data_IF_394147919915
#
_entry.id   IF_394147919915
#
_cell.length_a   1.000
_cell.length_b   1.000
_cell.length_c   1.000
_cell.angle_alpha   90.00
_cell.angle_beta   90.00
_cell.angle_gamma   90.00
#
_symmetry.space_group_name_H-M   'P 1'
#
loop_
_entity.id
_entity.type
_entity.pdbx_description
1 polymer ?
#
# COMPACT_ATOMS: atom_id res chain seq x y z
N UNK A 1 -27.34 -0.89 -35.44
CA UNK A 1 -27.64 -0.56 -33.81
C UNK A 1 -28.43 -1.64 -33.04
N UNK A 2 -27.68 -2.82 -32.83
CA UNK A 2 -28.47 -4.04 -31.89
C UNK A 2 -28.55 -3.22 -31.04
N UNK A 3 -30.23 -2.68 -30.72
CA UNK A 3 -30.91 -2.65 -28.94
C UNK A 3 -30.70 -4.20 -28.05
N UNK A 4 -29.43 -3.91 -27.50
CA UNK A 4 -29.71 -4.35 -26.04
C UNK A 4 -30.76 -4.99 -25.30
N UNK A 5 -31.61 -6.18 -25.66
CA UNK A 5 -32.73 -6.54 -24.75
C UNK A 5 -32.62 -7.26 -23.46
N UNK A 6 -32.16 -6.25 -22.52
CA UNK A 6 -32.15 -6.91 -20.89
C UNK A 6 -33.62 -7.73 -20.70
N UNK A 7 -33.27 -9.17 -20.75
CA UNK A 7 -33.82 -10.03 -20.06
C UNK A 7 -34.90 -9.43 -18.93
N UNK A 8 -36.10 -9.05 -19.18
CA UNK A 8 -36.91 -9.01 -17.77
C UNK A 8 -37.37 -10.07 -16.92
N UNK A 9 -37.42 -9.74 -15.52
CA UNK A 9 -37.56 -10.41 -14.60
C UNK A 9 -37.29 -11.84 -14.26
N UNK A 10 -36.20 -12.41 -14.69
CA UNK A 10 -35.44 -13.92 -14.03
C UNK A 10 -34.98 -13.29 -12.58
N UNK A 11 -35.02 -13.61 -11.36
CA UNK A 11 -34.10 -13.59 -9.95
C UNK A 11 -32.58 -13.84 -10.31
N UNK A 12 -32.01 -12.18 -9.91
CA UNK A 12 -30.62 -12.64 -10.53
C UNK A 12 -29.96 -13.11 -9.63
N UNK A 13 -29.42 -14.49 -9.56
CA UNK A 13 -28.28 -14.91 -8.57
C UNK A 13 -27.12 -14.55 -8.89
N UNK A 14 -26.89 -13.94 -7.72
CA UNK A 14 -25.58 -12.98 -7.52
C UNK A 14 -24.28 -13.77 -7.54
N UNK A 15 -24.73 -14.62 -6.55
CA UNK A 15 -23.38 -15.77 -6.12
C UNK A 15 -22.45 -16.23 -7.43
N UNK A 16 -23.10 -16.94 -8.50
CA UNK A 16 -22.80 -17.89 -9.14
C UNK A 16 -21.67 -16.88 -10.61
N UNK A 17 -22.82 -15.51 -10.55
CA UNK A 17 -22.48 -14.36 -11.10
C UNK A 17 -20.92 -13.47 -10.63
N UNK A 18 -20.51 -13.62 -9.53
CA UNK A 18 -19.54 -13.25 -8.43
C UNK A 18 -17.99 -13.94 -9.08
N UNK A 19 -18.42 -15.13 -8.97
CA UNK A 19 -17.49 -16.02 -9.01
C UNK A 19 -16.90 -15.96 -10.58
N UNK A 20 -17.86 -15.94 -11.59
CA UNK A 20 -17.55 -15.62 -12.98
C UNK A 20 -17.07 -14.15 -13.43
N UNK A 21 -17.41 -13.23 -12.78
CA UNK A 21 -16.36 -11.79 -12.89
C UNK A 21 -15.32 -11.90 -12.16
N UNK A 22 -14.77 -12.47 -11.07
CA UNK A 22 -13.73 -12.21 -10.12
C UNK A 22 -12.47 -13.55 -10.47
N UNK A 23 -13.23 -14.49 -11.91
CA UNK A 23 -12.50 -15.04 -13.21
C UNK A 23 -12.24 -13.91 -14.53
N UNK A 24 -13.19 -13.21 -14.43
CA UNK A 24 -12.71 -12.76 -16.10
C UNK A 24 -12.14 -11.02 -15.86
N UNK A 25 -12.04 -10.84 -14.45
CA UNK A 25 -11.50 -9.57 -14.37
C UNK A 25 -9.26 -9.69 -14.47
N UNK A 26 -8.60 -9.10 -15.46
CA UNK A 26 -7.45 -8.81 -15.34
C UNK A 26 -6.91 -8.28 -14.33
N UNK A 27 -6.65 -8.48 -12.83
CA UNK A 27 -6.35 -7.66 -11.39
C UNK A 27 -5.28 -8.35 -10.51
N UNK A 28 -4.62 -8.05 -9.76
CA UNK A 28 -3.66 -8.84 -8.81
C UNK A 28 -5.01 -9.34 -7.87
N UNK A 29 -4.03 -10.93 -7.59
CA UNK A 29 -4.98 -11.92 -6.51
C UNK A 29 -5.20 -10.90 -5.49
N UNK A 30 -4.74 -9.62 -4.65
CA UNK A 30 -4.75 -8.63 -3.57
C UNK A 30 -6.06 -7.95 -4.15
N UNK A 31 -6.34 -7.49 -5.29
CA UNK A 31 -7.47 -6.82 -5.60
C UNK A 31 -8.91 -7.96 -6.21
N UNK A 32 -8.26 -9.21 -6.46
CA UNK A 32 -9.43 -10.30 -6.16
C UNK A 32 -9.87 -10.66 -4.90
N UNK A 33 -8.89 -10.93 -3.78
CA UNK A 33 -9.71 -10.94 -2.45
C UNK A 33 -10.40 -10.03 -1.93
N UNK A 34 -9.87 -8.70 -2.45
CA UNK A 34 -11.07 -7.44 -1.77
C UNK A 34 -11.98 -7.34 -2.14
N UNK A 35 -11.83 -7.77 -3.43
CA UNK A 35 -13.46 -7.57 -4.41
C UNK A 35 -14.18 -9.18 -3.99
N UNK A 36 -13.82 -10.29 -4.29
CA UNK A 36 -14.44 -11.00 -3.08
C UNK A 36 -15.20 -10.82 -2.02
N UNK A 37 -14.50 -10.13 -0.59
CA UNK A 37 -15.22 -9.84 0.14
C UNK A 37 -16.26 -8.84 0.18
N UNK A 38 -15.74 -7.53 -0.76
CA UNK A 38 -16.74 -6.61 -0.70
C UNK A 38 -18.16 -7.06 -1.48
N UNK A 39 -17.81 -8.00 -2.77
CA UNK A 39 -19.19 -8.62 -2.67
C UNK A 39 -19.96 -9.56 -2.14
N UNK A 40 -19.32 -10.64 -1.43
CA UNK A 40 -20.24 -11.57 -0.78
C UNK A 40 -21.06 -11.26 0.56
N UNK A 41 -20.33 -10.22 0.88
CA UNK A 41 -20.61 -9.06 1.88
C UNK A 41 -22.12 -8.04 1.21
N UNK A 42 -22.01 -7.84 0.31
CA UNK A 42 -23.07 -7.42 -0.28
C UNK A 42 -24.19 -8.45 -1.20
N UNK A 43 -23.79 -9.38 -0.84
CA UNK A 43 -25.04 -10.73 -1.28
C UNK A 43 -25.42 -11.11 0.01
N UNK A 44 -24.74 -10.94 0.78
CA UNK A 44 -25.88 -11.46 2.07
C UNK A 44 -26.20 -10.46 2.98
N UNK A 45 -26.16 -9.42 2.58
CA UNK A 45 -27.00 -7.93 2.77
C UNK A 45 -28.03 -8.35 1.73
N UNK A 46 -28.43 -8.75 0.79
CA UNK A 46 -29.63 -8.63 -0.28
C UNK A 46 -29.69 -9.38 0.25
N UNK A 47 -29.68 -10.83 0.54
CA UNK A 47 -30.33 -11.95 0.96
C UNK A 47 -30.90 -11.61 2.23
N UNK A 48 -30.15 -10.88 3.24
CA UNK A 48 -30.70 -10.97 4.98
C UNK A 48 -32.22 -9.75 4.75
N UNK A 49 -31.94 -9.06 3.58
CA UNK A 49 -33.13 -8.44 3.10
C UNK A 49 -34.30 -8.66 2.52
N UNK A 50 -34.50 -9.61 1.94
CA UNK A 50 -35.35 -9.96 1.18
C UNK A 50 -34.70 -9.81 -0.23
N UNK A 51 -33.88 -9.34 -1.11
CA UNK A 51 -34.12 -8.48 -2.00
C UNK A 51 -33.46 -9.68 -3.25
N UNK A 52 -34.67 -10.09 -3.81
CA UNK A 52 -34.43 -10.47 -5.48
C UNK A 52 -33.75 -9.37 -6.33
N UNK A 53 -34.43 -8.33 -6.45
CA UNK A 53 -33.66 -7.16 -7.69
C UNK A 53 -33.43 -6.51 -7.24
N UNK A 54 -32.02 -6.15 -7.09
CA UNK A 54 -31.23 -5.19 -6.76
C UNK A 54 -31.29 -4.09 -7.14
N UNK A 55 -31.77 -3.19 -6.49
CA UNK A 55 -31.93 -1.61 -7.13
C UNK A 55 -30.50 -0.54 -6.80
N UNK A 56 -30.42 0.94 -7.66
CA UNK A 56 -29.81 2.10 -7.34
C UNK A 56 -29.87 2.32 -5.67
N UNK A 57 -30.87 2.23 -4.88
CA UNK A 57 -31.21 2.57 -3.46
C UNK A 57 -30.68 1.47 -2.47
N UNK A 58 -31.01 0.28 -3.00
CA UNK A 58 -30.24 -0.90 -2.27
C UNK A 58 -28.73 -0.47 -1.97
N UNK A 59 -28.13 0.06 -3.03
CA UNK A 59 -26.55 -0.37 -3.40
C UNK A 59 -25.92 1.44 -1.91
N UNK A 60 -27.05 2.22 -1.77
CA UNK A 60 -26.99 3.35 -1.24
C UNK A 60 -27.07 3.02 0.58
N UNK A 61 -28.14 2.31 0.75
CA UNK A 61 -28.62 1.60 1.85
C UNK A 61 -27.29 0.51 2.36
N UNK A 62 -26.90 0.08 1.82
CA UNK A 62 -25.79 -1.10 2.24
C UNK A 62 -24.76 -0.28 2.24
N UNK A 63 -24.14 1.04 1.38
CA UNK A 63 -23.36 1.50 1.75
C UNK A 63 -23.45 2.66 3.17
N UNK A 64 -25.16 2.99 3.75
CA UNK A 64 -24.86 3.68 4.66
C UNK A 64 -24.30 2.50 6.19
N UNK A 65 -25.43 1.28 5.52
CA UNK A 65 -25.01 0.23 7.07
C UNK A 65 -23.78 0.12 7.07
N UNK A 66 -22.88 0.09 6.06
CA UNK A 66 -21.39 -0.29 5.94
C UNK A 66 -20.58 0.89 6.95
N UNK A 67 -21.06 1.90 7.14
CA UNK A 67 -20.44 2.67 7.32
C UNK A 67 -20.49 3.38 9.29
N UNK A 68 -21.71 2.83 9.77
CA UNK A 68 -21.91 2.33 11.01
C UNK A 68 -21.11 1.22 11.57
N UNK A 69 -20.03 0.29 10.66
CA UNK A 69 -19.55 -0.83 11.16
C UNK A 69 -18.11 -1.02 10.65
N UNK A 70 -17.88 0.00 8.99
CA UNK A 70 -16.46 -0.34 8.93
C UNK A 70 -15.91 1.40 8.67
N UNK A 71 -14.18 1.52 8.66
CA UNK A 71 -13.64 2.72 8.20
C UNK A 71 -14.28 3.51 6.64
N UNK A 72 -13.87 4.22 6.37
CA UNK A 72 -14.11 4.93 5.11
C UNK A 72 -13.68 4.03 3.80
N UNK A 73 -12.27 4.03 4.57
CA UNK A 73 -11.88 3.33 3.19
C UNK A 73 -12.07 2.19 2.70
N UNK A 74 -12.52 1.25 3.44
CA UNK A 74 -13.24 -0.18 3.39
C UNK A 74 -14.61 -0.11 2.72
N UNK A 75 -15.56 0.74 3.68
CA UNK A 75 -16.39 0.86 2.27
C UNK A 75 -16.51 1.39 0.85
N UNK A 76 -15.26 2.11 0.99
CA UNK A 76 -15.11 2.44 -0.68
C UNK A 76 -14.39 1.86 -1.26
N UNK A 77 -13.60 0.82 -1.06
CA UNK A 77 -13.09 -0.68 -1.34
C UNK A 77 -13.91 -1.61 -1.76
N UNK A 78 -15.14 -1.67 -0.73
CA UNK A 78 -16.78 -2.20 -1.24
C UNK A 78 -16.88 -1.43 -2.47
N UNK A 79 -17.84 -0.57 -2.07
CA UNK A 79 -18.27 -0.29 -3.43
C UNK A 79 -17.89 -0.20 -4.90
N UNK A 80 -16.08 -0.11 -4.92
CA UNK A 80 -15.15 -0.09 -5.96
C UNK A 80 -15.56 -1.24 -6.67
N UNK A 81 -15.63 -2.37 -5.49
CA UNK A 81 -15.49 -4.40 -6.00
C UNK A 81 -17.18 -4.10 -6.93
N UNK A 82 -18.26 -3.58 -6.06
CA UNK A 82 -19.55 -3.33 -6.39
C UNK A 82 -20.23 -3.44 -8.05
N UNK A 83 -19.37 -1.75 -8.08
CA UNK A 83 -19.39 -0.95 -9.18
C UNK A 83 -18.80 -1.67 -10.67
N UNK A 84 -17.12 -2.41 -10.26
CA UNK A 84 -16.32 -2.98 -11.05
C UNK A 84 -17.58 -4.17 -11.77
N UNK A 85 -18.11 -4.67 -10.58
CA UNK A 85 -19.50 -6.15 -11.04
C UNK A 85 -20.43 -5.79 -11.81
N UNK A 86 -21.16 -4.46 -11.33
CA UNK A 86 -22.67 -4.03 -12.25
C UNK A 86 -21.86 -3.56 -13.57
N UNK A 87 -20.90 -2.84 -13.89
CA UNK A 87 -20.08 -2.56 -15.28
C UNK A 87 -20.01 -3.50 -15.77
N UNK A 88 -19.19 -4.49 -15.16
CA UNK A 88 -19.02 -6.29 -15.81
C UNK A 88 -20.53 -7.02 -16.62
N UNK A 89 -21.62 -6.46 -15.57
CA UNK A 89 -23.05 -7.35 -15.37
C UNK A 89 -23.94 -6.57 -16.56
N UNK A 90 -23.45 -5.11 -17.24
CA UNK A 90 -23.92 -4.71 -18.25
C UNK A 90 -23.06 -4.82 -19.86
N UNK A 91 -22.25 -4.80 -19.25
CA UNK A 91 -21.22 -5.51 -20.54
C UNK A 91 -21.60 -6.60 -20.83
N UNK A 92 -22.06 -7.37 -20.25
CA UNK A 92 -22.28 -8.97 -20.51
C UNK A 92 -24.07 -8.98 -20.62
N UNK A 93 -24.52 -7.79 -21.20
CA UNK A 93 -25.68 -7.59 -21.00
C UNK A 93 -27.09 -8.14 -20.35
N UNK A 94 -26.31 -8.70 -19.17
CA UNK A 94 -27.10 -9.57 -18.06
C UNK A 94 -28.24 -8.41 -17.12
N UNK A 95 -27.80 -7.40 -16.60
CA UNK A 95 -28.43 -6.26 -16.22
C UNK A 95 -27.87 -4.69 -16.23
N UNK A 96 -28.58 -4.04 -15.77
CA UNK A 96 -28.41 -2.45 -16.13
C UNK A 96 -27.53 -2.27 -15.11
N UNK A 97 -26.47 -1.55 -15.38
CA UNK A 97 -25.75 -0.92 -14.06
C UNK A 97 -26.20 0.04 -13.40
N UNK A 98 -26.69 -0.78 -11.69
CA UNK A 98 -27.38 0.34 -10.82
C UNK A 98 -26.39 1.04 -10.13
N UNK A 99 -24.89 0.74 -10.54
CA UNK A 99 -24.33 1.83 -9.39
C UNK A 99 -23.99 3.13 -9.89
N UNK A 100 -24.71 3.15 -11.22
CA UNK A 100 -24.01 4.75 -12.17
C UNK A 100 -24.39 6.49 -10.89
N UNK A 101 -23.16 6.71 -10.75
CA UNK A 101 -23.09 8.30 -10.33
C UNK A 101 -23.43 7.83 -8.52
N UNK A 102 -23.30 6.66 -7.61
CA UNK A 102 -23.01 6.65 -6.62
C UNK A 102 -22.09 7.37 -6.09
N UNK A 103 -21.99 7.60 -5.18
CA UNK A 103 -20.68 8.31 -4.45
C UNK A 103 -20.32 7.77 -3.33
N UNK A 104 -18.61 7.31 -3.58
CA UNK A 104 -17.72 7.06 -2.23
C UNK A 104 -18.28 8.01 -1.53
N UNK A 105 -17.67 7.31 0.36
CA UNK A 105 -17.53 7.98 1.40
C UNK A 105 -16.56 9.29 1.06
N UNK A 106 -17.00 10.16 1.45
CA UNK A 106 -15.05 11.30 1.70
C UNK A 106 -14.70 10.63 2.43
N UNK A 107 -13.29 10.61 2.54
CA UNK A 107 -12.07 10.06 3.16
C UNK A 107 -12.19 12.18 3.92
N UNK A 108 -12.31 11.88 5.08
CA UNK A 108 -11.31 13.12 6.21
C UNK A 108 -9.83 12.44 6.26
N UNK A 109 -8.91 13.20 5.96
CA UNK A 109 -7.38 13.53 6.07
C UNK A 109 -7.07 13.81 6.85
N UNK A 110 -7.47 12.53 7.80
CA UNK A 110 -6.56 12.76 9.15
C UNK A 110 -5.02 11.76 8.67
N UNK A 111 -4.45 12.43 8.71
CA UNK A 111 -2.84 11.43 8.51
C UNK A 111 -2.69 10.76 9.93
N UNK A 112 -3.46 9.82 9.95
CA UNK A 112 -3.31 9.11 11.19
C UNK A 112 -1.88 8.57 11.80
N UNK A 113 -0.53 8.29 10.80
CA UNK A 113 0.72 7.72 10.47
C UNK A 113 1.54 9.26 9.46
N UNK A 114 2.62 8.83 10.76
CA UNK A 114 3.44 10.21 10.33
C UNK A 114 4.89 9.10 10.16
N UNK A 115 5.80 9.57 9.91
CA UNK A 115 7.40 9.45 9.80
C UNK A 115 8.05 9.81 11.28
N UNK A 116 8.68 8.41 10.90
CA UNK A 116 9.76 8.73 12.76
C UNK A 116 10.66 10.04 12.89
N UNK A 117 11.29 10.79 13.45
CA UNK A 117 12.12 11.86 14.33
C UNK A 117 13.68 11.13 13.86
N UNK A 118 14.09 12.15 13.74
CA UNK A 118 16.04 11.37 13.86
C UNK A 118 16.41 10.50 15.30
N UNK A 119 15.23 11.37 16.36
CA UNK A 119 15.95 10.86 17.45
C UNK A 119 15.23 8.98 17.29
N UNK A 120 14.16 9.03 16.99
CA UNK A 120 13.42 7.81 17.22
C UNK A 120 14.18 6.49 16.33
N UNK A 121 14.75 7.40 14.97
CA UNK A 121 15.05 6.04 14.08
C UNK A 121 16.69 5.92 14.99
N UNK A 122 17.17 6.88 15.82
CA UNK A 122 18.40 5.99 16.65
C UNK A 122 17.62 4.97 17.69
N UNK A 123 16.84 5.49 18.54
CA UNK A 123 16.19 4.39 19.21
C UNK A 123 15.32 3.20 18.72
N UNK A 124 15.21 3.04 17.85
CA UNK A 124 14.56 1.77 16.81
C UNK A 124 16.00 1.19 16.66
N UNK A 125 17.23 1.61 16.09
CA UNK A 125 18.25 1.15 15.65
C UNK A 125 19.03 0.78 17.06
N UNK A 126 19.12 1.16 17.66
CA UNK A 126 19.31 1.06 19.32
C UNK A 126 18.90 -0.47 20.08
N UNK A 127 17.95 -0.45 19.66
CA UNK A 127 16.87 -1.88 20.43
C UNK A 127 17.08 -3.37 19.39
N UNK A 128 18.17 -2.81 17.88
CA UNK A 128 17.74 -4.25 17.33
C UNK A 128 18.75 -4.78 18.30
N UNK A 129 18.29 -6.45 18.04
CA UNK A 129 19.07 -7.61 18.64
C UNK A 129 19.93 -8.21 17.64
N UNK A 130 19.48 -8.11 16.41
CA UNK A 130 20.12 -8.96 15.64
C UNK A 130 20.64 -8.36 13.91
N UNK A 131 21.57 -8.55 13.25
CA UNK A 131 21.77 -8.02 11.66
C UNK A 131 20.65 -7.96 10.67
N UNK A 132 19.82 -8.65 11.31
CA UNK A 132 18.58 -8.91 10.33
C UNK A 132 17.52 -7.64 10.52
N UNK A 133 17.11 -7.70 11.56
CA UNK A 133 16.56 -6.18 12.28
C UNK A 133 17.00 -5.24 11.85
N UNK A 134 18.42 -4.89 12.12
CA UNK A 134 19.02 -3.81 11.77
C UNK A 134 18.78 -3.57 9.84
N UNK A 135 19.03 -4.55 9.32
CA UNK A 135 19.09 -4.22 7.93
C UNK A 135 18.11 -3.97 7.00
N UNK A 136 16.93 -4.84 8.30
CA UNK A 136 15.53 -4.43 7.45
C UNK A 136 14.98 -3.01 7.54
N UNK A 137 15.73 -2.15 9.15
CA UNK A 137 15.50 -0.65 9.34
C UNK A 137 15.88 -0.08 7.99
N UNK A 138 17.52 -0.15 8.37
CA UNK A 138 18.54 0.68 7.22
C UNK A 138 18.27 0.43 5.91
N UNK A 139 17.75 -0.85 5.25
CA UNK A 139 17.78 -1.02 3.79
C UNK A 139 16.52 -0.03 3.76
N UNK A 140 15.17 -0.63 4.36
CA UNK A 140 14.02 0.10 4.26
C UNK A 140 14.08 1.52 4.22
N UNK A 141 14.79 1.93 4.90
CA UNK A 141 15.06 3.66 5.15
C UNK A 141 15.94 4.26 3.94
N UNK A 142 16.88 3.85 3.99
CA UNK A 142 18.37 4.43 2.62
C UNK A 142 17.66 4.20 1.36
N UNK A 143 16.95 2.89 1.09
CA UNK A 143 16.54 3.28 -0.27
C UNK A 143 14.60 3.09 -0.75
N UNK A 144 13.86 3.59 0.67
CA UNK A 144 13.50 3.73 0.55
C UNK A 144 11.55 2.86 -0.05
N UNK A 145 11.93 1.85 0.56
CA UNK A 145 11.59 0.59 -0.34
C UNK A 145 9.81 0.32 0.39
N UNK A 146 9.09 -0.49 -0.39
CA UNK A 146 7.99 -0.52 0.00
C UNK A 146 7.85 -2.10 0.82
N UNK A 147 7.28 -2.59 1.44
CA UNK A 147 7.22 -4.04 2.24
C UNK A 147 7.39 -5.13 0.93
N UNK A 148 6.68 -5.08 -0.13
CA UNK A 148 6.67 -6.29 -0.85
C UNK A 148 8.05 -6.02 -1.95
N UNK A 149 8.58 -4.85 -2.46
CA UNK A 149 10.05 -4.67 -2.74
C UNK A 149 10.98 -5.28 -1.61
N UNK A 150 10.91 -4.89 -0.38
CA UNK A 150 12.04 -5.29 0.35
C UNK A 150 12.02 -7.45 0.66
N UNK A 151 10.38 -7.55 0.77
CA UNK A 151 10.06 -8.80 0.97
C UNK A 151 10.95 -9.98 -0.55
N UNK A 152 10.77 -9.30 -1.63
CA UNK A 152 10.99 -10.18 -2.78
C UNK A 152 12.54 -9.71 -3.57
N UNK A 153 13.45 -9.00 -2.55
CA UNK A 153 14.88 -9.10 -2.97
C UNK A 153 15.75 -10.02 -2.90
N UNK A 154 16.30 -10.45 -4.04
CA UNK A 154 17.41 -11.05 -3.94
C UNK A 154 18.73 -11.15 -4.15
N UNK A 155 19.83 -12.13 -4.12
CA UNK A 155 21.03 -11.45 -4.48
C UNK A 155 21.14 -11.06 -5.37
N UNK A 156 20.74 -11.76 -6.62
CA UNK A 156 20.99 -11.49 -7.85
C UNK A 156 19.91 -10.26 -8.40
N UNK A 157 19.57 -9.47 -7.83
CA UNK A 157 18.64 -8.31 -7.96
C UNK A 157 20.44 -6.96 -7.79
N UNK A 158 21.31 -7.53 -7.08
CA UNK A 158 22.34 -6.39 -6.57
C UNK A 158 23.51 -6.42 -7.96
N UNK A 159 23.74 -5.78 -8.60
CA UNK A 159 24.29 -5.34 -9.19
C UNK A 159 25.43 -4.41 -9.29
N UNK A 160 26.90 -4.57 -10.27
CA UNK A 160 27.78 -3.12 -9.81
C UNK A 160 27.71 -2.28 -11.13
N UNK A 161 27.54 -1.13 -11.07
CA UNK A 161 27.58 -0.29 -12.73
C UNK A 161 28.27 0.77 -12.40
N UNK A 162 28.92 0.90 -13.13
CA UNK A 162 30.48 1.24 -13.28
C UNK A 162 31.52 1.89 -11.72
N UNK A 163 31.22 1.02 -10.97
CA UNK A 163 31.59 0.97 -9.36
C UNK A 163 30.74 1.45 -8.16
N UNK A 164 29.30 1.30 -8.81
CA UNK A 164 28.55 1.52 -7.78
C UNK A 164 27.06 0.74 -7.84
N UNK A 165 27.60 0.10 -6.42
CA UNK A 165 26.76 -0.89 -6.05
C UNK A 165 24.54 -0.09 -6.44
N UNK A 166 24.26 -1.13 -7.44
CA UNK A 166 22.58 -1.14 -7.39
C UNK A 166 22.04 -2.25 -7.51
N UNK A 167 20.64 -1.76 -6.78
CA UNK A 167 19.91 -2.56 -6.41
C UNK A 167 18.64 -2.17 -6.91
N UNK A 168 18.15 -3.79 -8.13
CA UNK A 168 16.57 -3.39 -8.58
C UNK A 168 15.78 -3.88 -7.69
N UNK A 169 15.17 -3.26 -7.86
CA UNK A 169 13.61 -3.40 -7.24
C UNK A 169 12.38 -3.79 -8.18
N UNK A 170 11.54 -4.54 -7.68
CA UNK A 170 11.00 -5.20 -8.85
C UNK A 170 9.67 -4.70 -7.82
N UNK A 171 8.85 -3.58 -8.85
CA UNK A 171 7.28 -2.94 -8.60
C UNK A 171 6.37 -3.42 -9.11
N UNK A 172 5.05 -3.26 -8.90
CA UNK A 172 4.20 -3.55 -9.25
C UNK A 172 3.46 -3.00 -10.54
N UNK A 173 3.88 -3.75 -11.75
CA UNK A 173 3.44 -2.89 -13.22
C UNK A 173 2.18 -3.78 -13.77
N UNK A 174 1.48 -3.45 -14.38
CA UNK A 174 0.00 -3.91 -14.66
C UNK A 174 0.97 -5.00 -15.99
N UNK A 175 1.94 -4.28 -16.51
CA UNK A 175 2.08 -5.01 -17.94
C UNK A 175 3.55 -5.30 -18.09
N UNK A 176 3.76 -5.93 -16.92
CA UNK A 176 5.13 -6.57 -16.46
C UNK A 176 5.55 -6.05 -15.17
N UNK A 177 6.49 -6.30 -14.78
CA UNK A 177 7.39 -6.08 -13.42
C UNK A 177 8.05 -4.60 -13.85
N UNK A 178 7.93 -3.47 -13.28
CA UNK A 178 8.03 -2.30 -13.67
C UNK A 178 9.71 -2.35 -12.63
N UNK A 179 11.00 -2.09 -13.50
CA UNK A 179 11.94 -2.59 -13.14
C UNK A 179 12.60 -0.95 -12.70
N UNK A 180 13.03 -0.47 -11.75
CA UNK A 180 14.00 0.40 -10.82
C UNK A 180 15.10 0.13 -10.70
N UNK A 181 15.62 1.26 -10.33
CA UNK A 181 17.15 0.92 -9.51
C UNK A 181 17.24 1.46 -8.87
N UNK A 182 18.29 1.40 -7.47
CA UNK A 182 18.07 2.24 -6.58
C UNK A 182 19.37 1.99 -6.14
N UNK A 183 20.30 3.17 -5.85
CA UNK A 183 22.01 3.37 -5.28
C UNK A 183 22.37 2.58 -4.17
N UNK A 184 22.68 1.96 -3.78
CA UNK A 184 22.94 0.93 -2.28
C UNK A 184 24.39 1.87 -1.83
N UNK A 185 24.26 2.17 -0.45
CA UNK A 185 24.95 2.96 -0.05
C UNK A 185 26.54 1.88 0.29
N UNK A 186 27.84 1.89 0.48
CA UNK A 186 28.88 0.63 0.59
C UNK A 186 28.56 0.66 2.45
N UNK A 187 28.32 1.21 2.76
CA UNK A 187 28.06 0.79 4.76
C UNK A 187 27.30 0.44 4.67
N UNK A 188 25.72 0.26 3.72
CA UNK A 188 24.44 -0.69 3.23
C UNK A 188 25.23 -1.74 3.08
N UNK A 189 25.76 -1.96 2.20
CA UNK A 189 26.32 -3.47 1.30
C UNK A 189 27.35 -3.85 2.03
N UNK A 190 28.01 -3.44 2.76
CA UNK A 190 28.75 -4.46 3.45
C UNK A 190 27.64 -5.07 5.16
N UNK A 191 27.15 -4.02 5.67
CA UNK A 191 26.20 -4.54 6.21
C UNK A 191 25.24 -6.02 5.51
N UNK A 192 24.87 -5.87 4.40
CA UNK A 192 24.10 -6.99 3.41
C UNK A 192 25.31 -8.25 3.50
N UNK A 193 26.23 -8.05 3.40
CA UNK A 193 27.45 -9.26 3.11
C UNK A 193 27.71 -9.78 4.56
N UNK A 194 27.81 -8.43 5.56
CA UNK A 194 27.72 -9.94 7.02
C UNK A 194 26.85 -10.28 7.26
N UNK A 195 25.18 -10.63 6.62
CA UNK A 195 23.64 -10.80 6.79
C UNK A 195 24.00 -11.73 6.25
N UNK A 196 24.34 -11.72 4.76
CA UNK A 196 24.44 -13.33 3.97
C UNK A 196 25.55 -14.04 4.57
N UNK A 197 26.61 -13.89 5.31
CA UNK A 197 27.31 -14.91 5.43
C UNK A 197 26.83 -15.04 6.73
N UNK A 198 26.20 -14.66 7.93
CA UNK A 198 25.73 -14.89 9.32
C UNK A 198 24.44 -15.62 8.64
N UNK A 199 23.77 -15.52 8.00
CA UNK A 199 22.85 -16.15 7.59
C UNK A 199 22.53 -17.30 6.79
N UNK A 200 23.45 -17.28 5.86
CA UNK A 200 24.25 -18.15 4.69
C UNK A 200 22.45 -18.18 3.27
N UNK A 201 22.66 -16.77 3.17
CA UNK A 201 21.86 -16.46 2.35
C UNK A 201 21.88 -17.14 1.06
N UNK A 202 20.65 -17.86 0.44
CA UNK A 202 21.19 -18.37 -0.77
C UNK A 202 20.28 -18.05 -2.46
N UNK A 203 18.90 -17.36 -1.90
CA UNK A 203 18.09 -16.63 -2.88
C UNK A 203 17.40 -14.78 -2.47
N UNK A 204 16.43 -15.68 -1.88
CA UNK A 204 15.94 -14.20 -1.23
C UNK A 204 16.75 -13.77 0.40
N UNK A 205 17.18 -12.30 -0.33
CA UNK A 205 17.68 -11.52 0.75
C UNK A 205 17.01 -11.81 2.25
N UNK A 206 16.19 -11.89 2.93
CA UNK A 206 15.14 -12.28 4.09
C UNK A 206 14.15 -13.29 3.71
N UNK A 207 14.65 -14.69 3.83
CA UNK A 207 13.82 -15.80 4.25
C UNK A 207 13.30 -16.43 5.46
N UNK A 208 12.21 -17.36 5.72
CA UNK A 208 11.76 -17.32 6.28
C UNK A 208 12.65 -18.69 7.48
N UNK A 209 12.62 -18.62 8.60
CA UNK A 209 13.49 -19.29 9.33
C UNK A 209 12.61 -20.16 10.15
N UNK A 210 11.11 -20.07 9.96
CA UNK A 210 10.23 -21.02 11.01
C UNK A 210 10.65 -22.51 9.88
N UNK A 211 10.15 -23.54 11.16
CA UNK A 211 10.61 -24.72 10.66
C UNK A 211 9.94 -25.37 9.37
N UNK A 212 8.16 -24.86 9.28
CA UNK A 212 7.46 -24.94 8.24
C UNK A 212 7.76 -24.19 6.99
N UNK A 213 8.48 -23.20 6.96
CA UNK A 213 9.00 -22.16 5.70
C UNK A 213 9.95 -22.22 5.65
N UNK A 214 10.93 -23.28 6.21
CA UNK A 214 12.60 -22.44 6.14
C UNK A 214 13.15 -22.21 4.80
N UNK A 215 13.95 -21.24 4.69
CA UNK A 215 14.21 -21.17 3.41
C UNK A 215 13.45 -20.07 2.14
N UNK A 216 11.95 -20.20 2.47
CA UNK A 216 10.76 -19.80 1.57
C UNK A 216 11.12 -18.34 1.84
N UNK A 217 10.75 -17.54 0.80
CA UNK A 217 10.65 -15.93 1.18
C UNK A 217 10.01 -15.29 2.69
N UNK A 218 10.43 -14.75 3.36
CA UNK A 218 9.72 -14.29 4.30
C UNK A 218 8.35 -13.55 3.95
N UNK A 219 7.58 -13.86 4.97
CA UNK A 219 6.22 -13.11 4.56
C UNK A 219 6.33 -11.60 4.88
N UNK A 220 5.15 -10.69 4.27
CA UNK A 220 5.04 -9.28 4.53
C UNK A 220 4.50 -9.37 5.66
N UNK A 221 3.62 -10.21 6.55
CA UNK A 221 3.16 -10.53 7.93
C UNK A 221 4.40 -10.27 8.91
N UNK A 222 5.51 -11.42 8.71
CA UNK A 222 6.68 -11.68 9.83
C UNK A 222 7.23 -10.52 9.51
N UNK A 223 7.36 -9.83 8.26
CA UNK A 223 9.05 -8.24 8.12
C UNK A 223 7.86 -7.48 9.36
N UNK A 224 6.47 -7.04 9.07
CA UNK A 224 5.69 -6.42 10.09
C UNK A 224 5.94 -6.55 11.23
N UNK A 225 5.86 -8.00 11.92
CA UNK A 225 5.95 -8.32 13.36
C UNK A 225 7.25 -7.96 13.84
N UNK A 226 8.01 -7.92 12.70
CA UNK A 226 9.52 -7.63 13.26
C UNK A 226 9.67 -6.33 13.78
N UNK A 227 9.59 -5.53 12.37
CA UNK A 227 8.99 -3.59 12.82
C UNK A 227 8.41 -3.42 13.52
N UNK A 228 7.39 -3.67 14.30
CA UNK A 228 6.38 -3.82 14.93
C UNK A 228 6.72 -3.51 16.86
N UNK A 229 7.58 -5.01 16.61
CA UNK A 229 8.46 -5.28 17.79
C UNK A 229 9.37 -4.46 18.31
N UNK A 230 10.22 -4.01 17.12
CA UNK A 230 11.07 -2.82 17.52
C UNK A 230 10.60 -1.53 17.82
N UNK A 231 10.15 -0.96 17.09
CA UNK A 231 8.52 0.32 17.43
C UNK A 231 8.50 -0.09 19.19
N UNK A 232 7.81 -1.49 19.46
CA UNK A 232 7.18 -1.47 20.72
C UNK A 232 8.69 -1.35 21.82
N UNK A 233 9.94 -1.91 21.20
CA UNK A 233 11.46 -1.74 22.05
C UNK A 233 11.34 -0.59 22.44
N UNK A 234 11.51 -0.19 21.48
CA UNK A 234 11.71 1.41 21.02
C UNK A 234 11.16 2.46 22.31
N UNK A 235 9.84 2.07 22.51
CA UNK A 235 8.56 2.77 23.34
C UNK A 235 8.28 3.53 22.78
N UNK A 236 7.86 3.35 20.62
CA UNK A 236 6.78 4.65 20.60
C UNK A 236 5.79 4.34 20.28
N UNK A 237 5.16 5.22 19.85
CA UNK A 237 3.22 4.82 19.55
C UNK A 237 3.29 3.90 18.43
N UNK A 238 2.59 3.22 18.62
CA UNK A 238 1.99 1.87 17.79
C UNK A 238 0.88 2.37 17.43
N UNK A 239 -0.11 3.48 17.52
CA UNK A 239 -1.18 4.17 16.98
C UNK A 239 -0.47 4.90 15.32
N UNK A 240 0.54 5.50 15.20
CA UNK A 240 0.92 6.36 14.76
C UNK A 240 2.15 5.38 13.58
N UNK A 241 2.92 4.83 13.94
CA UNK A 241 3.89 3.88 13.50
C UNK A 241 3.59 2.33 13.11
N UNK A 242 3.89 2.37 12.00
CA UNK A 242 3.87 1.26 11.07
C UNK A 242 5.23 0.79 10.17
N UNK A 243 5.13 -0.72 9.71
CA UNK A 243 6.20 -0.65 8.43
C UNK A 243 6.28 0.83 7.43
N UNK A 244 5.47 1.01 6.63
CA UNK A 244 5.14 2.51 5.68
C UNK A 244 5.81 3.19 6.43
N UNK A 245 5.62 3.43 7.93
CA UNK A 245 5.99 4.67 8.42
C UNK A 245 7.80 5.05 8.15
N UNK A 246 8.68 4.01 7.98
CA UNK A 246 10.07 3.84 8.06
C UNK A 246 10.09 4.69 6.27
N UNK A 247 9.41 4.21 5.19
CA UNK A 247 9.39 4.70 3.91
C UNK A 247 8.65 5.96 4.15
N UNK A 248 8.21 6.58 4.85
CA UNK A 248 7.13 7.92 5.07
C UNK A 248 8.68 8.84 5.98
N UNK A 249 9.10 8.48 6.31
CA UNK A 249 10.83 8.79 6.76
C UNK A 249 11.73 9.14 6.41
N UNK A 250 12.10 8.46 5.14
CA UNK A 250 12.73 8.76 4.04
C UNK A 250 12.26 9.81 3.31
N UNK A 251 10.49 9.98 2.69
CA UNK A 251 10.66 10.84 2.09
C UNK A 251 10.29 12.40 3.02
N UNK A 252 10.21 12.42 3.65
CA UNK A 252 9.90 13.52 4.73
C UNK A 252 11.35 14.18 5.19
N UNK A 253 12.18 13.30 5.09
CA UNK A 253 13.71 13.65 5.32
C UNK A 253 14.36 14.14 3.92
N UNK A 254 14.19 13.59 3.29
CA UNK A 254 14.72 13.98 1.75
C UNK A 254 14.07 15.53 1.61
N UNK A 255 12.72 15.42 1.45
CA UNK A 255 12.30 16.93 1.50
C UNK A 255 12.53 17.97 2.70
N UNK A 256 13.14 17.87 3.88
CA UNK A 256 13.05 18.66 5.01
C UNK A 256 14.51 19.11 4.71
N UNK A 257 15.27 18.21 4.05
CA UNK A 257 16.85 18.54 3.21
C UNK A 257 16.66 19.33 2.22
N UNK A 258 15.72 19.51 1.39
CA UNK A 258 15.30 20.74 0.65
C UNK A 258 15.42 20.33 -1.14
N UNK A 259 15.72 18.68 -1.02
CA UNK A 259 15.28 18.22 -2.13
C UNK A 259 14.26 18.14 -3.46
N UNK A 260 14.51 18.47 -4.32
CA UNK A 260 13.14 18.62 -5.04
C UNK A 260 11.70 17.70 -4.96
N UNK A 261 11.03 18.32 -5.11
CA UNK A 261 9.91 17.53 -4.49
C UNK A 261 9.79 16.38 -6.19
N UNK A 262 10.17 16.69 -7.06
CA UNK A 262 10.73 15.64 -8.30
C UNK A 262 11.02 14.96 -8.27
N UNK A 263 12.28 15.21 -7.50
CA UNK A 263 13.31 14.16 -7.43
C UNK A 263 13.19 13.17 -6.29
N UNK A 264 12.58 13.27 -5.31
CA UNK A 264 11.84 13.21 -4.14
C UNK A 264 10.77 11.58 -4.80
N UNK A 265 10.20 12.28 -5.61
CA UNK A 265 8.94 11.27 -5.92
C UNK A 265 9.58 10.23 -6.94
N UNK A 266 10.69 10.76 -7.75
CA UNK A 266 11.46 9.84 -8.71
C UNK A 266 11.82 8.71 -7.64
N UNK A 267 12.49 8.99 -6.70
CA UNK A 267 13.20 7.91 -5.82
C UNK A 267 12.50 7.31 -4.90
N UNK A 268 11.35 7.91 -4.34
CA UNK A 268 10.22 7.20 -3.71
C UNK A 268 9.50 6.16 -5.03
N UNK A 269 9.47 6.13 -6.13
CA UNK A 269 8.75 5.82 -7.31
C UNK A 269 7.55 5.12 -7.09
N UNK A 270 7.29 6.81 -6.84
CA UNK A 270 5.79 7.45 -6.98
C UNK A 270 5.00 7.70 -8.45
N UNK A 271 4.15 6.56 -8.17
CA UNK A 271 3.43 6.39 -9.92
C UNK A 271 2.64 8.11 -9.41
N UNK A 272 2.17 8.58 -8.96
CA UNK A 272 1.93 10.02 -8.97
C UNK A 272 2.08 11.25 -8.04
N UNK A 273 2.87 12.35 -8.83
CA UNK A 273 3.49 13.18 -8.07
C UNK A 273 2.99 13.39 -6.84
N UNK A 274 1.72 13.00 -7.16
CA UNK A 274 0.52 14.12 -5.80
C UNK A 274 0.43 13.03 -4.61
N UNK A 275 0.82 11.98 -4.83
CA UNK A 275 1.78 11.34 -3.36
C UNK A 275 2.53 12.31 -2.29
N UNK A 276 3.45 12.64 -3.50
CA UNK A 276 4.85 13.22 -2.64
C UNK A 276 4.07 14.54 -2.02
N UNK A 277 3.91 15.31 -3.09
CA UNK A 277 2.90 16.60 -2.30
C UNK A 277 2.25 16.31 -1.43
N UNK A 278 1.72 15.36 -0.54
CA UNK A 278 0.30 15.06 0.78
C UNK A 278 2.28 15.51 1.95
N UNK A 279 3.10 14.92 1.32
CA UNK A 279 4.04 14.83 2.59
C UNK A 279 4.96 16.40 1.96
N UNK A 280 5.50 17.03 1.51
CA UNK A 280 5.52 18.26 1.18
C UNK A 280 4.25 19.29 1.96
N UNK A 281 3.02 19.69 1.99
CA UNK A 281 1.64 20.42 2.40
C UNK A 281 2.32 19.98 4.36
N UNK A 282 1.92 18.66 4.38
CA UNK A 282 2.56 18.43 6.14
C UNK A 282 3.86 19.39 6.54
N UNK A 283 4.78 19.34 5.49
CA UNK A 283 6.01 20.11 6.11
C UNK A 283 5.96 21.66 6.40
N UNK A 284 5.48 22.11 4.86
CA UNK A 284 5.14 23.34 4.70
C UNK A 284 4.09 24.00 5.96
N UNK A 285 2.99 23.30 6.64
CA UNK A 285 2.34 23.39 7.84
C UNK A 285 3.29 23.51 9.12
N UNK A 286 3.82 22.30 9.10
CA UNK A 286 5.02 22.23 10.61
C UNK A 286 6.20 23.78 10.63
N UNK A 287 6.58 23.93 9.31
CA UNK A 287 7.54 25.36 9.24
C UNK A 287 7.04 26.46 8.80
N UNK A 288 5.72 26.61 8.58
CA UNK A 288 5.28 28.10 8.49
C UNK A 288 6.35 29.08 8.30
N UNK A 289 7.52 28.53 7.43
CA UNK A 289 8.40 29.65 6.57
C UNK A 289 8.03 31.01 6.44
N UNK A 290 6.84 30.48 5.22
CA UNK A 290 6.28 31.28 4.63
C UNK A 290 5.26 32.40 5.44
N UNK A 291 4.56 32.22 6.64
CA UNK A 291 4.22 33.15 7.26
C UNK A 291 5.41 34.20 8.09
N UNK A 292 6.39 33.07 8.22
CA UNK A 292 7.70 34.12 9.09
C UNK A 292 8.35 34.90 8.57
N UNK A 293 8.66 34.86 6.28
CA UNK A 293 9.29 35.85 6.12
C UNK A 293 7.79 36.76 5.31
N UNK A 294 6.60 36.50 5.50
CA UNK A 294 5.26 37.36 5.23
C UNK A 294 5.55 38.05 6.31
N UNK A 295 5.81 37.97 8.19
CA UNK A 295 5.35 38.65 8.75
C UNK A 295 6.95 39.70 8.76
N UNK A 296 8.13 39.24 8.88
CA UNK A 296 9.56 39.94 8.21
C UNK A 296 8.83 41.17 7.16
N UNK A 297 8.83 40.54 5.98
CA UNK A 297 8.05 41.50 4.82
C UNK A 297 7.23 42.80 5.01
N UNK A 298 6.39 42.65 6.44
CA UNK A 298 5.08 43.19 6.33
C UNK A 298 5.50 43.84 7.81
N UNK A 299 6.18 43.55 8.59
CA UNK A 299 6.45 44.09 9.99
C UNK A 299 7.97 44.88 10.30
N UNK A 300 8.67 44.68 9.16
CA UNK A 300 10.06 45.23 8.67
C UNK A 300 9.82 46.21 8.16
#
# INVERSE_FOLDING_TARGET
>A
MNEIVFKRNEELVIEPLIQRFLNYIDVSDNTIKSYNVGLLQFNDYLKCNGIKTPTREDVINFREELRLTHKPNTVNAYLIAIRNFYSWLEYEGITKDITKKIKGIKLERHHLRRGLSQEEIKQVLNVCKNIREELIVKLTLTCALRINELRNIRLEDFYNDKGVIMLRVLGKARDGLKQDSVKIDDRIFELIKQYCNEYAVKDYLFYSTSNENYGQVMSTISIRKIVNNLFKRANLDMNMLVFHSLRHTSCEMLLEDGMPLQDVSEFMRHKNISTTIVYSKELNHRNSVMANNLATMILD
#
